data_IF_025779299575
#
_entry.id   IF_025779299575
#
_cell.length_a   1.000
_cell.length_b   1.000
_cell.length_c   1.000
_cell.angle_alpha   90.00
_cell.angle_beta   90.00
_cell.angle_gamma   90.00
#
_symmetry.space_group_name_H-M   'P 1'
#
loop_
_entity.id
_entity.type
_entity.pdbx_description
1 polymer ?
#
# COMPACT_ATOMS: atom_id res chain seq x y z
N UNK A 1 -41.22 22.12 15.83
CA UNK A 1 -41.57 20.96 15.18
C UNK A 1 -40.24 20.84 14.58
N UNK A 2 -39.56 19.86 14.04
CA UNK A 2 -38.80 19.89 12.92
C UNK A 2 -39.11 19.47 11.69
N UNK A 3 -38.39 20.29 10.75
CA UNK A 3 -39.03 19.73 9.31
C UNK A 3 -38.41 19.03 8.89
N UNK A 4 -38.96 17.19 8.44
CA UNK A 4 -38.02 16.45 8.12
C UNK A 4 -38.13 16.54 6.41
N UNK A 5 -36.69 16.98 6.01
CA UNK A 5 -36.81 16.97 4.52
C UNK A 5 -36.69 15.32 3.73
N UNK A 6 -37.46 14.61 2.92
CA UNK A 6 -37.42 13.67 2.60
C UNK A 6 -37.17 13.58 0.94
N UNK A 7 -35.98 12.86 0.51
CA UNK A 7 -35.54 12.91 -1.18
C UNK A 7 -36.52 12.06 -1.64
N UNK A 8 -36.39 12.17 -3.04
CA UNK A 8 -36.93 10.61 -3.82
C UNK A 8 -35.81 9.77 -3.76
N UNK A 9 -36.33 8.69 -3.93
CA UNK A 9 -35.60 7.11 -3.84
C UNK A 9 -35.86 6.08 -4.43
N UNK A 10 -35.29 5.14 -4.86
CA UNK A 10 -35.67 3.74 -5.02
C UNK A 10 -34.26 2.96 -5.04
N UNK A 11 -34.41 1.54 -5.62
CA UNK A 11 -33.41 0.59 -5.66
C UNK A 11 -32.16 1.00 -6.65
N UNK A 12 -31.28 0.28 -6.82
CA UNK A 12 -30.10 0.95 -7.63
C UNK A 12 -30.27 0.08 -8.81
N UNK A 13 -31.63 -1.27 -9.01
CA UNK A 13 -31.82 -1.48 -10.60
C UNK A 13 -32.84 -0.13 -10.86
N UNK A 14 -33.57 0.34 -10.02
CA UNK A 14 -34.05 1.61 -10.87
C UNK A 14 -33.91 3.00 -11.25
N UNK A 15 -32.50 3.01 -9.99
CA UNK A 15 -32.27 4.04 -10.49
C UNK A 15 -31.62 4.46 -12.22
N UNK A 16 -30.52 2.82 -12.24
CA UNK A 16 -30.09 2.47 -13.40
C UNK A 16 -30.84 2.75 -15.09
N UNK A 17 -32.04 2.75 -14.85
CA UNK A 17 -32.96 3.67 -15.81
C UNK A 17 -33.34 5.24 -15.96
N UNK A 18 -33.25 5.69 -14.69
CA UNK A 18 -33.88 6.60 -13.98
C UNK A 18 -32.62 8.29 -14.64
N UNK A 19 -33.20 9.02 -15.42
CA UNK A 19 -32.68 10.88 -15.47
C UNK A 19 -33.55 11.45 -14.80
N UNK A 20 -32.66 12.00 -13.43
CA UNK A 20 -32.83 12.88 -12.74
C UNK A 20 -32.76 14.10 -13.71
N UNK A 21 -33.53 15.12 -13.32
CA UNK A 21 -33.06 16.40 -13.63
C UNK A 21 -32.15 17.26 -13.18
N UNK A 22 -31.64 18.14 -13.81
CA UNK A 22 -29.83 18.68 -13.27
C UNK A 22 -30.29 19.55 -12.08
N UNK A 23 -29.57 19.31 -11.52
CA UNK A 23 -29.33 18.82 -10.16
C UNK A 23 -30.16 18.44 -8.94
N UNK A 24 -30.65 17.88 -9.47
CA UNK A 24 -31.66 17.05 -8.64
C UNK A 24 -30.76 15.87 -8.27
N UNK A 25 -31.34 15.73 -6.45
CA UNK A 25 -30.82 14.94 -5.67
C UNK A 25 -32.04 13.66 -5.19
N UNK A 26 -31.70 12.41 -5.66
CA UNK A 26 -31.91 11.21 -4.74
C UNK A 26 -31.15 10.48 -3.95
N UNK A 27 -32.46 9.26 -3.58
CA UNK A 27 -31.11 8.25 -2.80
C UNK A 27 -31.41 7.10 -3.24
N UNK A 28 -30.22 6.25 -3.66
CA UNK A 28 -30.32 4.85 -4.25
C UNK A 28 -30.41 4.47 -2.70
N UNK A 29 -31.25 3.54 -2.65
CA UNK A 29 -31.53 2.79 -1.18
C UNK A 29 -31.10 1.26 -0.97
N UNK A 30 -30.24 0.49 -2.03
CA UNK A 30 -29.78 -0.54 -1.64
C UNK A 30 -28.29 0.16 -1.55
N UNK A 31 -28.09 0.98 -1.82
CA UNK A 31 -26.20 1.12 -1.62
C UNK A 31 -26.58 2.45 -0.42
N UNK A 32 -27.34 2.95 -0.09
CA UNK A 32 -28.06 3.51 1.09
C UNK A 32 -27.03 5.46 0.69
N UNK A 33 -27.03 6.11 -0.46
CA UNK A 33 -25.97 6.71 -0.77
C UNK A 33 -27.18 7.75 -1.72
N UNK A 34 -26.57 8.96 -1.65
CA UNK A 34 -27.13 10.03 -2.68
C UNK A 34 -26.66 10.15 -4.04
N UNK A 35 -27.51 10.34 -5.06
CA UNK A 35 -27.16 9.77 -6.03
C UNK A 35 -27.89 11.81 -6.83
N UNK A 36 -26.33 12.23 -7.79
CA UNK A 36 -26.76 13.71 -7.79
C UNK A 36 -27.19 13.47 -9.49
N UNK A 37 -28.14 14.07 -9.63
CA UNK A 37 -28.11 14.11 -12.04
C UNK A 37 -27.89 15.42 -12.56
N UNK A 38 -27.70 15.38 -14.12
CA UNK A 38 -27.11 16.32 -14.70
C UNK A 38 -28.06 16.48 -15.28
N UNK A 39 -29.64 16.09 -15.69
CA UNK A 39 -30.75 15.90 -17.01
C UNK A 39 -30.55 15.19 -17.98
N UNK A 40 -29.60 14.37 -17.99
CA UNK A 40 -28.98 13.61 -19.48
C UNK A 40 -28.69 11.95 -19.13
N UNK A 41 -28.30 11.80 -17.59
CA UNK A 41 -27.56 10.18 -18.06
C UNK A 41 -28.32 9.90 -17.01
N UNK A 42 -28.38 8.76 -17.00
CA UNK A 42 -29.35 7.74 -16.50
C UNK A 42 -28.43 7.18 -15.76
N UNK A 43 -28.69 6.90 -14.31
CA UNK A 43 -28.38 6.06 -13.01
C UNK A 43 -27.54 7.37 -12.03
N UNK A 44 -27.35 8.79 -13.26
CA UNK A 44 -26.77 9.91 -12.51
C UNK A 44 -25.67 9.49 -11.83
N UNK A 45 -24.87 10.45 -11.40
CA UNK A 45 -23.90 10.41 -10.10
C UNK A 45 -23.95 9.82 -8.71
N UNK A 46 -23.22 8.73 -8.28
CA UNK A 46 -23.70 8.43 -7.08
C UNK A 46 -22.43 8.88 -6.35
N UNK A 47 -22.86 9.26 -4.96
CA UNK A 47 -22.02 9.93 -3.88
C UNK A 47 -20.80 8.52 -3.44
N UNK A 48 -19.63 8.37 -3.50
CA UNK A 48 -18.76 7.33 -3.16
C UNK A 48 -18.83 7.36 -1.89
N UNK A 49 -19.19 5.75 -1.42
CA UNK A 49 -19.00 5.19 0.06
C UNK A 49 -18.00 3.68 0.11
N UNK A 50 -16.96 4.03 0.93
CA UNK A 50 -16.07 3.21 1.45
C UNK A 50 -17.14 1.63 2.25
N UNK A 51 -16.92 0.71 1.93
CA UNK A 51 -17.43 -0.55 2.67
C UNK A 51 -16.27 -1.82 2.76
N UNK A 52 -16.18 -2.27 3.59
CA UNK A 52 -15.70 -3.69 4.11
C UNK A 52 -17.13 -5.02 3.33
N UNK A 53 -16.65 -5.19 1.94
CA UNK A 53 -17.34 -6.50 1.23
C UNK A 53 -16.97 -7.90 2.58
N UNK A 54 -17.11 -8.67 1.52
CA UNK A 54 -16.90 -9.94 2.33
C UNK A 54 -15.62 -10.78 1.84
N UNK A 55 -15.47 -11.89 2.67
CA UNK A 55 -13.85 -11.74 2.86
C UNK A 55 -13.84 -13.00 0.99
N UNK A 56 -12.45 -12.55 0.42
CA UNK A 56 -12.44 -13.42 -1.01
C UNK A 56 -11.47 -14.11 -0.72
N UNK A 57 -11.16 -15.31 -1.15
CA UNK A 57 -10.52 -16.60 -0.96
C UNK A 57 -9.95 -16.27 -2.54
N UNK A 58 -8.61 -16.42 -2.24
CA UNK A 58 -7.11 -16.29 -3.29
C UNK A 58 -7.24 -17.22 -4.37
N UNK A 59 -7.35 -16.65 -5.61
CA UNK A 59 -7.60 -17.33 -6.86
C UNK A 59 -6.39 -16.36 -8.08
N UNK A 60 -6.53 -17.38 -9.43
CA UNK A 60 -5.87 -16.87 -10.29
C UNK A 60 -6.87 -16.65 -11.45
N UNK A 61 -7.50 -15.55 -12.48
CA UNK A 61 -7.27 -14.69 -11.68
C UNK A 61 -8.01 -14.11 -10.01
N UNK A 62 -7.45 -12.90 -9.38
CA UNK A 62 -8.40 -12.67 -8.49
C UNK A 62 -9.44 -11.96 -8.51
N UNK A 63 -10.62 -12.20 -8.22
CA UNK A 63 -12.09 -11.98 -8.47
C UNK A 63 -12.54 -10.64 -7.27
N UNK A 64 -12.63 -9.02 -7.98
CA UNK A 64 -13.21 -8.12 -7.08
C UNK A 64 -14.54 -8.07 -7.60
N UNK A 65 -15.51 -8.09 -6.01
CA UNK A 65 -16.61 -8.17 -6.55
C UNK A 65 -16.98 -6.52 -6.34
N UNK A 66 -18.26 -6.21 -6.92
CA UNK A 66 -18.84 -4.50 -6.97
C UNK A 66 -19.21 -4.76 -5.84
N UNK A 67 -19.24 -3.48 -5.85
CA UNK A 67 -20.09 -2.91 -4.35
C UNK A 67 -19.46 -2.31 -3.02
N UNK A 68 -18.26 -2.67 -3.01
CA UNK A 68 -17.31 -2.62 -1.93
C UNK A 68 -15.87 -2.37 -2.27
N UNK A 69 -15.09 -1.83 -1.43
CA UNK A 69 -13.41 -1.53 -1.80
C UNK A 69 -12.71 -1.65 -0.69
N UNK A 70 -13.30 -2.54 0.13
CA UNK A 70 -12.05 -3.09 1.09
C UNK A 70 -12.65 -4.64 1.31
N UNK A 71 -11.42 -5.70 1.01
CA UNK A 71 -11.05 -7.16 1.11
C UNK A 71 -10.33 -7.81 2.20
N UNK A 72 -10.74 -8.36 2.66
CA UNK A 72 -9.81 -9.30 2.95
C UNK A 72 -9.57 -10.43 2.46
N UNK A 73 -8.45 -10.69 1.49
CA UNK A 73 -7.85 -11.69 1.06
C UNK A 73 -7.52 -13.05 1.82
N UNK A 74 -8.50 -14.07 1.40
CA UNK A 74 -7.66 -15.27 2.41
C UNK A 74 -7.18 -16.20 1.61
N UNK A 75 -6.95 -17.47 1.80
CA UNK A 75 -5.90 -18.55 1.23
C UNK A 75 -4.53 -18.29 0.85
N UNK A 76 -3.74 -19.02 -0.03
CA UNK A 76 -2.69 -18.91 -0.22
C UNK A 76 -2.15 -18.82 -1.70
N UNK A 77 -2.90 -19.03 -2.65
CA UNK A 77 -2.92 -19.01 -4.14
C UNK A 77 -2.75 -18.18 -4.91
N UNK A 78 -1.40 -17.73 -4.85
CA UNK A 78 -0.72 -16.50 -5.76
C UNK A 78 -1.42 -16.11 -7.25
N UNK A 79 -1.66 -14.93 -7.51
CA UNK A 79 -2.31 -14.45 -8.98
C UNK A 79 -1.19 -13.51 -9.55
N UNK A 80 -1.73 -13.54 -10.95
CA UNK A 80 -0.89 -12.63 -11.22
C UNK A 80 -1.94 -11.47 -12.25
N UNK A 81 -3.29 -11.45 -12.12
CA UNK A 81 -3.99 -10.65 -12.70
C UNK A 81 -5.13 -10.54 -11.59
N UNK A 82 -6.53 -9.96 -12.04
CA UNK A 82 -7.56 -9.46 -11.45
C UNK A 82 -8.50 -9.32 -12.30
N UNK A 83 -9.82 -9.94 -11.82
CA UNK A 83 -11.05 -9.37 -12.52
C UNK A 83 -11.38 -8.20 -12.09
N UNK A 84 -11.69 -7.42 -12.70
CA UNK A 84 -12.26 -6.03 -11.81
C UNK A 84 -13.50 -5.12 -12.81
N UNK A 85 -13.46 -4.35 -13.12
CA UNK A 85 -14.46 -3.29 -13.64
C UNK A 85 -13.39 -2.34 -13.62
N UNK A 86 -13.29 -1.89 -14.73
CA UNK A 86 -12.43 0.18 -14.89
C UNK A 86 -13.30 0.99 -13.52
N UNK A 87 -12.15 1.66 -13.47
CA UNK A 87 -12.30 3.19 -12.45
C UNK A 87 -12.84 2.76 -11.02
N UNK A 88 -12.36 1.43 -10.48
CA UNK A 88 -12.56 0.63 -9.52
C UNK A 88 -11.58 0.78 -8.28
N UNK A 89 -11.63 2.05 -7.27
CA UNK A 89 -10.55 1.90 -5.98
C UNK A 89 -10.58 1.15 -4.97
N UNK A 90 -9.89 0.26 -4.58
CA UNK A 90 -9.91 -0.81 -3.44
C UNK A 90 -8.65 -1.39 -2.69
N UNK A 91 -9.22 -1.70 -1.51
CA UNK A 91 -8.01 -2.27 -0.38
C UNK A 91 -7.97 -3.92 -0.43
N UNK A 92 -6.96 -4.39 -0.56
CA UNK A 92 -6.76 -5.98 -0.02
C UNK A 92 -5.73 -5.98 1.24
N UNK A 93 -6.52 -6.75 1.83
CA UNK A 93 -5.88 -6.79 3.38
C UNK A 93 -5.62 -8.54 2.76
N UNK A 94 -4.31 -8.94 3.84
CA UNK A 94 -4.06 -10.37 3.27
C UNK A 94 -4.03 -10.66 4.82
N UNK A 95 -4.37 -11.99 4.67
CA UNK A 95 -4.98 -13.24 5.86
C UNK A 95 -3.85 -13.84 5.88
N UNK A 96 -2.79 -14.06 4.65
CA UNK A 96 -2.31 -14.97 4.91
C UNK A 96 -0.76 -14.92 3.35
N UNK A 97 0.16 -15.86 3.30
CA UNK A 97 1.44 -15.41 2.35
C UNK A 97 0.68 -16.14 1.36
N UNK A 98 0.50 -15.33 -0.17
CA UNK A 98 0.68 -15.85 -1.69
C UNK A 98 1.31 -14.89 -2.12
N UNK A 99 1.58 -15.35 -3.70
CA UNK A 99 2.52 -14.55 -4.29
C UNK A 99 1.69 -13.73 -4.96
N UNK A 100 1.55 -12.41 -5.49
CA UNK A 100 1.49 -11.05 -6.34
C UNK A 100 2.35 -11.16 -7.37
N UNK A 101 2.09 -11.74 -8.78
CA UNK A 101 3.17 -11.39 -10.04
C UNK A 101 2.76 -10.45 -10.51
N UNK A 102 3.52 -9.74 -10.53
CA UNK A 102 4.02 -8.19 -11.59
C UNK A 102 3.52 -8.81 -13.52
N UNK A 103 2.45 -8.44 -13.80
CA UNK A 103 2.29 -7.95 -15.28
C UNK A 103 2.22 -6.91 -15.69
N UNK A 104 3.01 -5.92 -15.93
CA UNK A 104 3.14 -4.70 -17.17
C UNK A 104 1.85 -4.59 -17.42
N UNK A 105 0.99 -3.91 -17.33
CA UNK A 105 -0.67 -3.95 -17.54
C UNK A 105 -1.87 -4.53 -17.42
N UNK A 106 -1.24 -5.66 -16.86
CA UNK A 106 -2.33 -6.47 -16.01
C UNK A 106 -2.15 -6.15 -14.40
N UNK A 107 -1.75 -6.85 -13.67
CA UNK A 107 -1.05 -6.72 -12.51
C UNK A 107 0.25 -5.24 -12.11
N UNK A 108 0.36 -4.42 -12.13
CA UNK A 108 1.08 -3.31 -11.84
C UNK A 108 1.84 -3.50 -10.26
N UNK A 109 2.94 -3.81 -10.09
CA UNK A 109 2.95 -4.36 -9.20
C UNK A 109 4.16 -2.87 -8.56
N UNK A 110 4.12 -2.32 -7.02
CA UNK A 110 5.65 -1.40 -6.96
C UNK A 110 6.72 -1.90 -7.11
N UNK A 111 7.88 -1.39 -8.27
CA UNK A 111 9.23 -2.02 -8.44
C UNK A 111 9.16 -2.37 -9.30
N UNK A 112 7.91 -3.05 -10.21
CA UNK A 112 7.71 -4.08 -11.44
C UNK A 112 8.09 -5.93 -10.39
N UNK A 113 8.37 -5.79 -9.42
CA UNK A 113 8.77 -7.21 -8.73
C UNK A 113 7.40 -8.10 -8.41
N UNK A 114 7.37 -9.09 -8.25
CA UNK A 114 6.99 -9.58 -7.42
C UNK A 114 6.42 -9.10 -5.70
N UNK A 115 5.60 -9.62 -4.75
CA UNK A 115 5.26 -9.04 -3.89
C UNK A 115 5.11 -10.74 -3.09
N UNK A 116 5.74 -11.07 -2.05
CA UNK A 116 5.20 -11.92 -0.94
C UNK A 116 4.36 -11.60 0.04
N UNK A 117 3.28 -12.04 0.07
CA UNK A 117 2.49 -11.82 0.94
C UNK A 117 2.68 -11.34 2.62
N UNK A 118 2.14 -11.43 3.61
CA UNK A 118 1.91 -12.12 5.09
C UNK A 118 0.52 -11.75 5.62
N UNK A 119 0.32 -12.26 6.60
CA UNK A 119 -0.62 -12.09 7.15
C UNK A 119 -0.58 -10.73 7.65
N UNK A 120 -2.30 -9.68 7.37
CA UNK A 120 -1.95 -8.10 7.84
C UNK A 120 -1.30 -7.33 6.99
N UNK A 121 -0.73 -7.92 5.74
CA UNK A 121 -0.18 -6.60 4.65
C UNK A 121 -1.51 -6.08 3.97
N UNK A 122 -1.49 -4.60 3.95
CA UNK A 122 -2.24 -4.36 2.91
C UNK A 122 -1.97 -3.48 2.30
N UNK A 123 -2.65 -3.51 0.71
CA UNK A 123 -2.34 -2.64 -0.57
C UNK A 123 -3.54 -1.69 -0.87
N UNK A 124 -3.12 -0.71 -1.39
CA UNK A 124 -4.57 -0.02 -2.27
C UNK A 124 -4.00 -0.35 -3.32
N UNK A 125 -5.17 -0.14 -4.60
CA UNK A 125 -5.28 -0.65 -6.11
C UNK A 125 -6.26 0.29 -6.57
N UNK A 126 -5.78 0.58 -7.68
CA UNK A 126 -7.00 1.17 -9.05
C UNK A 126 -7.45 0.35 -9.95
N UNK A 127 -8.24 0.12 -10.59
CA UNK A 127 -8.51 -0.18 -11.69
C UNK A 127 -8.37 0.85 -12.84
N UNK A 128 -7.31 0.96 -13.57
CA UNK A 128 -7.27 1.86 -14.87
C UNK A 128 -8.03 1.56 -15.66
N UNK A 129 -7.75 0.61 -16.35
CA UNK A 129 -9.04 0.15 -17.00
C UNK A 129 -9.73 -1.62 -16.30
N UNK A 130 -10.74 -2.38 -17.47
CA UNK A 130 -10.71 -3.47 -16.58
C UNK A 130 -9.83 -4.49 -16.83
N UNK A 131 -9.82 -5.01 -15.68
CA UNK A 131 -8.67 -5.79 -15.71
C UNK A 131 -7.11 -5.28 -15.61
N UNK A 132 -7.19 -4.14 -15.38
CA UNK A 132 -5.82 -3.34 -15.43
C UNK A 132 -5.57 -2.95 -14.06
N UNK A 133 -4.78 -3.25 -13.25
CA UNK A 133 -4.95 -2.62 -11.91
C UNK A 133 -3.31 -2.15 -11.71
N UNK A 134 -3.49 -1.37 -11.06
CA UNK A 134 -2.14 -0.38 -10.45
C UNK A 134 -2.29 -0.82 -9.28
N UNK A 135 -1.26 -1.21 -8.67
CA UNK A 135 -1.06 -1.04 -6.96
C UNK A 135 -0.30 0.25 -6.69
N UNK A 136 -1.14 1.14 -6.09
CA UNK A 136 -0.74 3.05 -5.52
C UNK A 136 0.16 2.46 -4.31
N UNK A 137 -0.43 2.14 -3.40
CA UNK A 137 0.82 1.82 -2.33
C UNK A 137 0.22 0.19 -1.12
N UNK A 138 1.31 -0.44 -1.23
CA UNK A 138 1.54 -1.87 -0.48
C UNK A 138 2.38 -1.33 0.64
N UNK A 139 1.53 -1.55 1.98
CA UNK A 139 2.23 -1.56 3.32
C UNK A 139 2.70 -3.00 4.23
N UNK A 140 3.72 -3.74 4.27
CA UNK A 140 3.88 -4.82 5.22
C UNK A 140 3.34 -4.51 6.27
N UNK A 141 2.67 -5.88 6.76
CA UNK A 141 2.67 -5.95 8.39
C UNK A 141 3.95 -5.89 9.36
N UNK A 142 4.81 -5.94 8.64
CA UNK A 142 6.25 -5.63 9.45
C UNK A 142 6.63 -4.32 9.34
N UNK A 143 5.99 -3.71 8.57
CA UNK A 143 6.84 -2.06 8.59
C UNK A 143 8.25 -2.35 7.43
N UNK A 144 8.88 -3.62 7.36
CA UNK A 144 9.51 -3.33 6.40
C UNK A 144 8.91 -3.09 4.76
N UNK A 145 10.02 -2.01 4.12
CA UNK A 145 9.84 -2.13 2.50
C UNK A 145 9.78 -3.02 1.85
N UNK A 146 8.40 -3.15 0.90
CA UNK A 146 8.33 -3.83 -0.09
C UNK A 146 9.19 -4.38 -0.89
N UNK A 147 10.48 -3.06 -1.28
CA UNK A 147 11.32 -4.02 -1.86
C UNK A 147 12.90 -3.54 -0.68
N UNK A 148 13.27 -4.23 -0.75
CA UNK A 148 14.63 -4.32 -0.33
C UNK A 148 16.27 -3.86 -1.13
N UNK A 149 15.92 -4.20 -1.92
CA UNK A 149 17.36 -3.58 -3.07
C UNK A 149 17.06 -1.94 -2.54
N UNK A 150 17.87 -1.42 -1.64
CA UNK A 150 18.93 -0.47 -1.88
C UNK A 150 19.66 -0.40 -2.92
N UNK A 151 19.91 0.43 -3.18
CA UNK A 151 20.94 0.05 -4.61
C UNK A 151 22.20 0.60 -3.51
N UNK A 152 23.36 -0.27 -3.51
CA UNK A 152 24.60 0.07 -2.63
C UNK A 152 25.09 1.58 -2.89
N UNK A 153 24.67 2.17 -3.46
CA UNK A 153 24.70 3.31 -3.60
C UNK A 153 23.99 4.29 -2.38
N UNK A 154 23.04 3.90 -2.30
CA UNK A 154 21.72 4.34 -1.44
C UNK A 154 22.80 4.42 0.03
N UNK A 155 22.84 2.88 0.46
CA UNK A 155 23.55 3.00 1.40
C UNK A 155 24.73 3.39 2.03
N UNK A 156 25.68 3.61 0.60
CA UNK A 156 27.22 4.22 0.53
C UNK A 156 27.01 5.46 0.67
N UNK A 157 25.70 6.53 0.90
CA UNK A 157 25.71 7.51 1.71
C UNK A 157 25.67 7.53 3.22
N UNK A 158 24.72 6.73 3.51
CA UNK A 158 24.92 6.87 5.16
C UNK A 158 26.39 6.01 5.88
N UNK A 159 26.89 4.96 5.10
CA UNK A 159 27.89 4.39 5.13
C UNK A 159 29.52 4.83 5.06
N UNK A 160 29.30 6.00 3.94
CA UNK A 160 30.68 6.76 3.60
C UNK A 160 31.06 7.86 5.01
N UNK A 161 29.24 8.40 5.78
CA UNK A 161 29.00 9.17 6.83
C UNK A 161 29.98 7.92 8.30
N UNK A 162 29.69 6.82 8.09
CA UNK A 162 30.47 5.66 9.19
C UNK A 162 31.65 5.46 8.66
N UNK A 163 32.40 4.54 8.05
CA UNK A 163 33.27 4.68 7.27
C UNK A 163 34.48 5.54 7.46
N UNK A 164 34.39 6.48 6.67
CA UNK A 164 34.73 7.74 7.19
C UNK A 164 35.20 8.43 8.54
N UNK A 165 34.32 8.50 9.56
CA UNK A 165 34.30 8.30 10.64
C UNK A 165 34.97 7.67 11.37
N UNK A 166 34.87 6.26 11.16
CA UNK A 166 35.59 5.24 11.62
C UNK A 166 36.73 5.05 11.57
N UNK A 167 37.31 5.28 10.64
CA UNK A 167 38.77 5.74 9.83
C UNK A 167 39.25 6.34 10.52
N UNK A 168 38.74 7.84 11.21
CA UNK A 168 39.15 8.83 11.42
C UNK A 168 39.28 8.78 13.09
N UNK A 169 38.79 7.61 13.44
CA UNK A 169 39.18 7.35 15.03
C UNK A 169 40.26 6.68 15.10
N UNK A 170 41.30 6.73 14.99
CA UNK A 170 42.52 6.36 15.38
C UNK A 170 42.96 4.95 15.28
N UNK A 171 43.27 4.69 14.41
CA UNK A 171 44.05 3.34 14.42
C UNK A 171 45.45 3.31 14.91
N UNK A 172 45.81 4.26 15.28
CA UNK A 172 47.15 3.63 16.50
C UNK A 172 46.90 3.18 17.39
N UNK A 173 47.52 2.17 17.69
CA UNK A 173 47.74 1.48 19.23
C UNK A 173 47.32 2.85 20.74
N UNK A 174 46.38 2.67 21.73
CA UNK A 174 46.42 3.87 22.37
C UNK A 174 47.81 3.58 23.06
N UNK A 175 48.81 4.36 22.73
CA UNK A 175 49.73 4.23 23.07
C UNK A 175 50.01 4.33 24.67
N UNK A 176 49.33 5.41 24.98
CA UNK A 176 48.99 5.92 26.37
C UNK A 176 49.21 4.85 27.30
N UNK A 177 48.12 3.72 27.28
CA UNK A 177 47.84 2.68 27.86
C UNK A 177 49.19 1.90 28.28
N UNK A 178 49.93 1.76 27.14
CA UNK A 178 51.69 1.03 27.43
C UNK A 178 52.45 1.62 28.18
N UNK A 179 51.91 3.07 28.53
CA UNK A 179 53.30 3.77 29.45
C UNK A 179 53.30 3.00 30.90
N UNK A 180 53.49 1.85 31.01
CA UNK A 180 53.59 1.05 32.38
C UNK A 180 54.95 0.23 31.79
N UNK A 181 56.14 0.58 30.94
CA UNK A 181 57.29 0.15 30.95
C UNK A 181 58.56 0.83 31.68
N UNK A 182 59.64 0.74 32.40
CA UNK A 182 60.23 1.26 33.19
C UNK A 182 61.15 2.34 32.98
N UNK A 183 61.06 3.37 33.46
CA UNK A 183 61.93 4.98 33.51
C UNK A 183 63.20 4.04 33.99
N UNK A 184 64.22 4.12 32.71
CA UNK A 184 65.17 3.85 32.55
C UNK A 184 66.16 5.26 33.71
N UNK A 185 66.72 5.34 34.90
CA UNK A 185 66.65 6.32 35.17
C UNK A 185 68.39 5.59 35.77
N UNK A 186 68.90 6.55 34.33
CA UNK A 186 70.91 6.50 34.90
C UNK A 186 71.19 7.42 36.00
N UNK A 187 71.58 6.62 36.78
CA UNK A 187 71.92 7.02 37.81
C UNK A 187 73.37 7.31 37.48
N UNK A 188 74.80 8.34 37.38
CA UNK A 188 75.58 8.11 36.99
C UNK A 188 76.56 8.56 37.71
N UNK A 189 77.32 7.15 38.49
CA UNK A 189 78.11 6.98 39.77
C UNK A 189 79.51 6.97 39.10
N UNK A 190 80.84 8.01 39.08
CA UNK A 190 81.57 7.85 38.72
C UNK A 190 82.27 7.59 40.00
N UNK A 191 83.38 6.97 40.53
CA UNK A 191 85.23 6.90 41.14
C UNK A 191 85.20 5.57 40.75
#
# INVERSE_FOLDING_TARGET
MAKLLQLRGGTTSQHSSFTGAVREVTVDTDKDVLVVHDGSTAGGFPAHRDLKGSDIASADPLVITAGSNYYIVTGTTGFNDMTVAANHHFFLEFAGALVMTHVGGALDLPSGAAITTAAGDVGEFFATAANVVTCVSYTKASGKPVKTDFANADISASAAIDQSKLAGLDATPDTDHTANGPQTSTLLAGY
#
